data_IF_136632323203
#
_entry.id   IF_136632323203
#
_cell.length_a   1.000
_cell.length_b   1.000
_cell.length_c   1.000
_cell.angle_alpha   90.00
_cell.angle_beta   90.00
_cell.angle_gamma   90.00
#
_symmetry.space_group_name_H-M   'P 1'
#
loop_
_entity.id
_entity.type
_entity.pdbx_description
1 polymer ?
#
# COMPACT_ATOMS: atom_id res chain seq x y z
N UNK A 1 -18.33 59.02 -27.30
CA UNK A 1 -18.24 58.74 -25.83
C UNK A 1 -18.50 57.21 -25.53
N UNK A 2 -18.30 56.20 -26.14
CA UNK A 2 -18.44 54.67 -26.44
C UNK A 2 -17.17 54.38 -26.17
N UNK A 3 -15.89 54.46 -26.85
CA UNK A 3 -14.60 54.31 -26.85
C UNK A 3 -13.90 54.05 -25.10
N UNK A 4 -14.14 54.75 -24.65
CA UNK A 4 -13.35 54.77 -23.01
C UNK A 4 -13.96 53.86 -22.09
N UNK A 5 -15.46 53.49 -22.28
CA UNK A 5 -16.04 52.50 -21.46
C UNK A 5 -16.05 51.41 -21.95
N UNK A 6 -15.84 51.08 -23.11
CA UNK A 6 -15.33 49.54 -23.59
C UNK A 6 -13.70 49.10 -23.50
N UNK A 7 -12.58 50.27 -23.56
CA UNK A 7 -11.52 49.91 -22.75
C UNK A 7 -11.85 49.54 -21.19
N UNK A 8 -12.20 50.32 -20.18
CA UNK A 8 -12.20 49.68 -19.10
C UNK A 8 -13.29 48.51 -18.38
N UNK A 9 -13.67 48.64 -19.86
CA UNK A 9 -14.79 46.94 -19.37
C UNK A 9 -13.93 45.73 -20.05
N UNK A 10 -13.44 46.05 -21.00
CA UNK A 10 -12.46 44.95 -21.42
C UNK A 10 -10.68 44.54 -20.95
N UNK A 11 -10.55 45.93 -20.11
CA UNK A 11 -9.33 45.46 -18.97
C UNK A 11 -10.09 44.89 -17.84
N UNK A 12 -11.03 45.21 -17.13
CA UNK A 12 -11.76 44.53 -15.91
C UNK A 12 -11.93 42.48 -16.86
N UNK A 13 -12.76 42.83 -17.64
CA UNK A 13 -13.04 41.56 -17.83
C UNK A 13 -11.27 40.23 -18.29
N UNK A 14 -10.43 41.59 -18.41
CA UNK A 14 -9.00 40.56 -18.73
C UNK A 14 -8.08 40.32 -17.36
N UNK A 15 -8.53 41.17 -16.19
CA UNK A 15 -8.03 40.74 -14.88
C UNK A 15 -9.05 39.63 -14.65
N UNK A 16 -10.23 39.50 -14.59
CA UNK A 16 -10.71 38.23 -14.10
C UNK A 16 -10.62 37.15 -14.65
N UNK A 17 -10.58 37.69 -15.76
CA UNK A 17 -9.64 35.90 -16.71
C UNK A 17 -8.64 35.67 -15.94
N UNK A 18 -7.33 36.54 -15.85
CA UNK A 18 -6.39 36.01 -15.62
C UNK A 18 -6.75 35.67 -14.11
N UNK A 19 -7.01 35.90 -13.19
CA UNK A 19 -7.85 35.78 -11.87
C UNK A 19 -8.66 34.17 -11.86
N UNK A 20 -9.39 33.73 -11.96
CA UNK A 20 -10.14 32.42 -12.89
C UNK A 20 -8.75 31.86 -13.35
N UNK A 21 -8.01 32.05 -13.99
CA UNK A 21 -7.60 30.85 -14.54
C UNK A 21 -5.73 30.15 -13.40
N UNK A 22 -5.71 31.70 -12.92
CA UNK A 22 -4.30 31.77 -11.44
C UNK A 22 -5.05 30.43 -10.67
N UNK A 23 -6.49 30.64 -10.52
CA UNK A 23 -7.38 30.13 -9.34
C UNK A 23 -7.16 28.96 -9.28
N UNK A 24 -7.81 28.42 -10.94
CA UNK A 24 -8.01 27.09 -11.82
C UNK A 24 -6.33 26.10 -11.56
N UNK A 25 -5.35 26.95 -12.11
CA UNK A 25 -4.02 26.55 -12.50
C UNK A 25 -3.69 25.84 -10.61
N UNK A 26 -3.77 26.85 -9.45
CA UNK A 26 -3.60 26.61 -8.14
C UNK A 26 -4.16 25.15 -7.97
N UNK A 27 -5.47 25.11 -7.78
CA UNK A 27 -6.71 24.00 -7.60
C UNK A 27 -5.78 22.61 -8.19
N UNK A 28 -5.52 22.85 -9.48
CA UNK A 28 -5.28 21.91 -10.29
C UNK A 28 -3.98 21.56 -9.71
N UNK A 29 -2.79 22.38 -9.45
CA UNK A 29 -1.81 21.69 -8.88
C UNK A 29 -1.50 21.17 -7.65
N UNK A 30 -2.80 22.25 -6.46
CA UNK A 30 -2.93 21.29 -5.25
C UNK A 30 -3.64 20.11 -5.15
N UNK A 31 -4.34 19.79 -6.00
CA UNK A 31 -5.47 18.25 -6.57
C UNK A 31 -4.34 17.48 -6.64
N UNK A 32 -3.69 17.48 -8.04
CA UNK A 32 -2.68 16.65 -8.59
C UNK A 32 -1.32 16.63 -8.49
N UNK A 33 -0.63 17.92 -7.57
CA UNK A 33 0.54 17.51 -7.17
C UNK A 33 0.70 17.56 -5.53
N UNK A 34 0.18 18.28 -5.07
CA UNK A 34 0.44 18.47 -3.98
C UNK A 34 -0.30 17.20 -3.00
N UNK A 35 -1.46 17.42 -3.49
CA UNK A 35 -2.78 16.13 -2.49
C UNK A 35 -2.03 14.96 -2.64
N UNK A 36 -1.90 14.47 -3.46
CA UNK A 36 -1.43 13.01 -4.49
C UNK A 36 0.08 13.05 -3.15
N UNK A 37 1.24 13.34 -3.12
CA UNK A 37 2.14 13.92 -2.37
C UNK A 37 2.20 13.50 -0.78
N UNK A 38 1.13 14.53 -0.76
CA UNK A 38 0.47 14.53 1.00
C UNK A 38 0.33 13.30 1.38
N UNK A 39 -0.71 12.63 0.42
CA UNK A 39 -1.29 10.90 0.64
C UNK A 39 -0.03 9.84 0.73
N UNK A 40 0.39 10.09 -0.28
CA UNK A 40 1.86 9.60 -0.44
C UNK A 40 2.76 9.84 0.63
N UNK A 41 3.14 11.07 1.18
CA UNK A 41 3.96 11.10 2.69
C UNK A 41 3.40 10.95 3.80
N UNK A 42 2.15 10.54 4.17
CA UNK A 42 1.43 10.12 5.67
C UNK A 42 1.01 9.00 5.04
N UNK A 43 1.03 8.24 3.98
CA UNK A 43 1.11 6.46 3.58
C UNK A 43 2.11 5.54 4.07
N UNK A 44 3.46 6.13 4.72
CA UNK A 44 4.62 5.69 5.35
C UNK A 44 4.87 6.30 6.25
N UNK A 45 4.65 5.56 7.81
CA UNK A 45 5.15 6.07 8.92
C UNK A 45 4.62 5.59 10.07
N UNK A 46 3.59 4.51 10.08
CA UNK A 46 3.17 4.08 11.79
C UNK A 46 3.17 2.45 11.67
N UNK A 47 4.21 1.84 12.20
CA UNK A 47 4.57 0.70 12.59
C UNK A 47 3.50 0.35 13.72
N UNK A 48 2.04 0.45 12.96
CA UNK A 48 1.19 0.20 13.90
C UNK A 48 0.69 -1.26 14.40
N UNK A 49 1.48 -1.76 15.44
CA UNK A 49 1.14 -2.87 16.28
C UNK A 49 -0.64 -2.79 16.08
N UNK A 50 -0.88 -4.35 16.04
CA UNK A 50 -2.33 -4.92 15.96
C UNK A 50 -2.94 -4.55 17.06
N UNK A 51 -3.25 -3.20 17.52
CA UNK A 51 -4.19 -3.18 18.81
C UNK A 51 -5.14 -4.06 19.17
N UNK A 52 -4.85 -4.77 20.62
CA UNK A 52 -5.59 -5.55 21.03
C UNK A 52 -7.16 -5.50 20.78
N UNK A 53 -7.66 -4.28 20.58
CA UNK A 53 -9.14 -3.98 19.96
C UNK A 53 -9.75 -4.23 18.90
N UNK A 54 -8.60 -4.83 17.86
CA UNK A 54 -8.84 -5.10 16.65
C UNK A 54 -9.12 -6.61 16.48
N UNK A 55 -8.09 -6.90 17.39
CA UNK A 55 -8.03 -8.55 18.09
C UNK A 55 -9.47 -9.22 18.23
N UNK A 56 -9.91 -8.37 18.71
CA UNK A 56 -11.25 -8.70 19.74
C UNK A 56 -12.65 -8.97 18.77
N UNK A 57 -12.52 -8.34 17.96
CA UNK A 57 -13.49 -8.26 16.88
C UNK A 57 -13.11 -8.10 15.57
N UNK A 58 -12.29 -8.73 14.89
CA UNK A 58 -11.53 -9.23 13.57
C UNK A 58 -11.57 -10.70 13.71
N UNK A 59 -11.39 -11.71 13.20
CA UNK A 59 -10.65 -12.78 12.59
C UNK A 59 -9.74 -12.00 12.46
N UNK A 60 -8.17 -13.28 12.70
CA UNK A 60 -7.41 -12.58 12.06
C UNK A 60 -5.94 -13.66 12.32
N UNK A 61 -4.84 -13.52 11.78
CA UNK A 61 -3.84 -15.01 11.57
C UNK A 61 -2.85 -14.61 12.01
N UNK A 62 -2.12 -15.91 12.95
CA UNK A 62 -1.06 -15.44 13.58
C UNK A 62 0.46 -16.91 13.63
N UNK A 63 1.29 -16.85 13.95
CA UNK A 63 2.54 -17.34 13.23
C UNK A 63 2.08 -18.72 14.01
N UNK A 64 2.38 -19.72 13.27
CA UNK A 64 1.84 -21.20 14.23
C UNK A 64 3.01 -21.75 15.32
N UNK A 65 4.12 -20.89 15.07
CA UNK A 65 5.09 -21.29 15.87
C UNK A 65 4.83 -20.81 17.60
N UNK A 66 4.43 -19.87 17.94
CA UNK A 66 4.84 -18.78 19.03
C UNK A 66 2.86 -17.65 19.10
N UNK A 67 2.18 -18.16 18.34
CA UNK A 67 0.98 -17.26 18.26
C UNK A 67 1.12 -15.82 17.74
N UNK A 68 2.39 -15.29 17.66
CA UNK A 68 2.23 -13.86 16.92
C UNK A 68 1.55 -13.68 16.70
N UNK A 69 0.19 -12.52 16.74
CA UNK A 69 -0.50 -11.97 15.32
C UNK A 69 0.37 -11.31 14.10
N UNK A 70 0.33 -12.09 13.18
CA UNK A 70 0.60 -11.58 11.88
C UNK A 70 -0.15 -10.40 10.62
N UNK A 71 -1.25 -10.74 10.47
CA UNK A 71 -2.26 -9.98 10.32
C UNK A 71 -3.66 -10.06 10.03
N UNK A 72 -4.47 -8.97 9.74
CA UNK A 72 -5.78 -9.32 9.94
C UNK A 72 -6.70 -9.70 8.38
N UNK A 73 -7.76 -10.70 9.03
CA UNK A 73 -8.57 -11.33 7.78
C UNK A 73 -8.88 -9.63 6.70
N UNK A 74 -8.52 -8.51 7.09
CA UNK A 74 -9.67 -7.61 6.07
C UNK A 74 -8.59 -7.24 5.26
N UNK A 75 -7.23 -7.45 5.36
CA UNK A 75 -5.73 -7.11 4.85
C UNK A 75 -5.87 -8.35 3.83
N UNK A 76 -6.77 -9.69 3.51
CA UNK A 76 -6.67 -10.76 2.86
C UNK A 76 -6.99 -10.42 1.65
N UNK A 77 -6.02 -10.29 0.70
CA UNK A 77 -6.95 -9.96 -1.17
C UNK A 77 -7.01 -11.23 -1.73
N UNK A 78 -6.24 -12.45 -1.62
CA UNK A 78 -6.25 -14.06 -2.15
C UNK A 78 -5.68 -14.98 -1.19
N UNK A 79 -6.53 -15.76 -1.33
CA UNK A 79 -6.59 -17.68 -0.98
C UNK A 79 -5.45 -18.41 -2.39
N UNK A 80 -5.40 -18.37 -3.58
CA UNK A 80 -5.36 -18.76 -4.86
C UNK A 80 -3.42 -18.71 -4.89
N UNK A 81 -2.61 -18.63 -3.96
CA UNK A 81 -1.38 -17.99 -3.87
C UNK A 81 -1.07 -19.59 -4.02
N UNK A 82 0.37 -19.76 -4.25
CA UNK A 82 1.15 -20.97 -4.25
C UNK A 82 2.78 -20.65 -3.61
N UNK A 83 3.36 -21.35 -2.69
CA UNK A 83 4.10 -22.01 -1.95
C UNK A 83 4.92 -22.77 -1.88
N UNK A 84 6.03 -22.99 -1.20
CA UNK A 84 6.74 -24.04 -1.47
C UNK A 84 5.84 -25.23 -0.35
N UNK A 85 5.61 -24.86 0.86
CA UNK A 85 4.57 -25.61 1.54
C UNK A 85 3.31 -26.00 0.80
N UNK A 86 2.71 -25.34 -0.09
CA UNK A 86 1.94 -25.49 -1.08
C UNK A 86 1.08 -24.20 -1.00
N UNK A 87 -0.47 -24.21 -0.13
CA UNK A 87 -1.23 -22.83 -0.68
C UNK A 87 -0.67 -21.77 0.61
N UNK A 88 -0.82 -20.75 -0.65
CA UNK A 88 -0.91 -19.17 0.60
C UNK A 88 -1.66 -18.10 0.34
N UNK A 89 -1.57 -17.18 1.28
CA UNK A 89 -2.35 -16.36 1.41
C UNK A 89 -1.26 -14.85 0.68
N UNK A 90 -2.22 -13.97 0.02
CA UNK A 90 -1.52 -12.84 -0.31
C UNK A 90 -2.43 -12.04 0.86
N UNK A 91 -1.98 -11.34 1.26
CA UNK A 91 -1.96 -9.57 2.28
C UNK A 91 -1.65 -8.47 1.40
N UNK A 92 -2.26 -7.29 1.91
CA UNK A 92 -2.40 -6.35 1.71
C UNK A 92 -1.49 -5.49 2.52
N UNK A 93 -1.45 -6.11 3.65
CA UNK A 93 -0.87 -6.08 5.06
C UNK A 93 -0.59 -6.44 6.17
N UNK A 94 1.11 -6.61 6.75
CA UNK A 94 1.10 -7.90 7.89
C UNK A 94 2.01 -7.12 8.59
N UNK A 95 2.14 -7.20 10.33
CA UNK A 95 2.42 -6.62 11.18
C UNK A 95 3.01 -7.38 11.88
N UNK A 96 4.38 -7.25 12.53
CA UNK A 96 5.35 -8.16 13.88
C UNK A 96 5.99 -8.80 12.78
N UNK A 97 6.29 -8.22 12.07
CA UNK A 97 7.38 -9.20 10.94
C UNK A 97 8.46 -8.71 11.05
N UNK A 98 9.89 -8.86 10.86
CA UNK A 98 11.20 -8.47 10.13
C UNK A 98 11.22 -9.03 8.86
N UNK A 99 11.88 -8.29 7.48
CA UNK A 99 12.34 -8.83 6.15
C UNK A 99 13.99 -8.94 6.40
N UNK A 100 14.29 -9.96 5.75
CA UNK A 100 15.09 -10.49 5.19
C UNK A 100 16.03 -9.44 4.20
N UNK A 101 17.11 -10.07 3.76
CA UNK A 101 17.60 -9.31 2.46
C UNK A 101 16.94 -9.19 1.43
N UNK A 102 17.26 -8.68 0.50
CA UNK A 102 16.10 -8.55 -0.83
C UNK A 102 17.02 -9.04 -1.27
N UNK A 103 16.34 -10.31 -2.16
CA UNK A 103 16.77 -11.40 -3.16
C UNK A 103 16.16 -11.25 -4.42
N UNK A 104 16.37 -11.45 -5.69
CA UNK A 104 15.69 -11.39 -6.98
C UNK A 104 15.49 -12.95 -7.26
N UNK A 105 14.39 -13.43 -7.16
CA UNK A 105 13.81 -14.45 -7.58
C UNK A 105 12.88 -14.56 -8.47
N UNK A 106 13.16 -15.93 -9.62
CA UNK A 106 12.38 -16.35 -10.83
C UNK A 106 11.17 -17.00 -9.93
N UNK A 107 9.61 -16.19 -10.31
CA UNK A 107 8.60 -16.93 -9.41
C UNK A 107 8.20 -17.30 -11.08
N UNK A 108 6.97 -18.31 -11.14
CA UNK A 108 5.92 -18.83 -11.51
C UNK A 108 5.31 -17.35 -12.67
N UNK A 109 5.00 -16.48 -12.01
CA UNK A 109 4.76 -15.16 -13.10
C UNK A 109 5.81 -14.60 -13.49
N UNK A 110 7.22 -14.31 -13.19
CA UNK A 110 7.89 -14.13 -14.17
C UNK A 110 9.06 -13.55 -12.82
N UNK A 111 9.90 -12.65 -13.02
CA UNK A 111 11.01 -12.10 -12.25
C UNK A 111 10.58 -10.63 -11.26
N UNK A 112 11.08 -10.92 -10.21
CA UNK A 112 10.45 -9.85 -8.87
C UNK A 112 12.01 -10.35 -8.18
N UNK A 113 12.06 -8.58 -7.48
CA UNK A 113 13.14 -8.40 -6.09
C UNK A 113 11.80 -8.71 -4.28
N UNK A 114 12.00 -9.90 -3.77
CA UNK A 114 11.78 -10.26 -2.68
C UNK A 114 12.30 -10.13 -1.85
N UNK A 115 11.64 -9.63 -0.65
CA UNK A 115 12.48 -10.33 0.63
C UNK A 115 11.89 -11.10 1.62
N UNK A 116 12.65 -12.05 1.95
CA UNK A 116 11.52 -13.07 2.86
C UNK A 116 11.38 -12.25 4.34
N UNK A 117 9.91 -12.88 4.40
CA UNK A 117 9.30 -12.07 6.22
C UNK A 117 9.31 -13.46 7.34
N UNK A 118 10.05 -12.83 8.55
CA UNK A 118 10.17 -13.53 9.73
C UNK A 118 9.08 -13.06 10.47
N UNK A 119 9.11 -14.07 11.13
CA UNK A 119 8.21 -13.97 12.65
C UNK A 119 9.21 -12.99 13.44
N UNK A 120 8.69 -11.68 13.99
CA UNK A 120 9.39 -10.64 14.85
C UNK A 120 9.48 -11.74 15.94
N UNK A 121 8.79 -12.49 16.57
CA UNK A 121 8.81 -12.99 18.20
C UNK A 121 9.74 -14.18 17.70
N UNK A 122 9.63 -15.36 17.15
CA UNK A 122 10.26 -16.56 16.94
C UNK A 122 11.01 -16.58 15.93
N UNK A 123 11.47 -15.93 14.65
CA UNK A 123 12.25 -15.76 13.69
C UNK A 123 11.44 -16.95 12.67
N UNK A 124 10.48 -17.23 12.74
CA UNK A 124 10.48 -18.26 11.77
C UNK A 124 9.77 -17.90 10.50
N UNK A 125 10.47 -17.69 9.35
CA UNK A 125 9.56 -17.47 8.03
C UNK A 125 8.51 -18.16 7.68
N UNK A 126 7.57 -16.83 7.30
CA UNK A 126 6.51 -17.10 7.51
C UNK A 126 6.04 -17.10 5.59
N UNK A 127 6.52 -16.13 5.01
CA UNK A 127 6.49 -16.32 3.54
C UNK A 127 7.59 -15.20 2.89
N UNK A 128 7.26 -14.36 1.80
CA UNK A 128 8.05 -12.81 1.87
C UNK A 128 7.01 -12.31 0.99
N UNK A 129 7.43 -10.72 0.86
CA UNK A 129 6.58 -9.63 0.77
C UNK A 129 7.65 -8.88 -0.92
N UNK A 130 6.45 -8.80 -2.08
CA UNK A 130 7.51 -8.29 -3.17
C UNK A 130 8.00 -6.96 -3.18
N UNK A 131 8.60 -6.75 -3.68
CA UNK A 131 9.53 -5.35 -3.51
C UNK A 131 9.71 -4.38 -4.61
N UNK A 132 9.87 -5.21 -6.15
CA UNK A 132 9.62 -4.56 -7.28
C UNK A 132 9.87 -5.83 -8.19
N UNK A 133 8.87 -5.25 -9.24
CA UNK A 133 8.69 -6.32 -10.09
C UNK A 133 9.12 -5.50 -11.62
N UNK A 134 10.19 -7.02 -12.60
CA UNK A 134 10.59 -6.46 -13.83
C UNK A 134 9.53 -6.14 -14.81
N UNK A 135 8.26 -6.65 -14.30
CA UNK A 135 7.12 -6.57 -15.29
C UNK A 135 5.52 -5.71 -15.18
N UNK A 136 5.16 -4.76 -15.80
CA UNK A 136 4.32 -3.48 -15.36
C UNK A 136 3.23 -4.14 -15.35
N UNK A 137 2.83 -5.32 -15.73
CA UNK A 137 1.47 -6.06 -15.67
C UNK A 137 1.64 -6.78 -14.34
N UNK A 138 2.58 -7.02 -13.68
CA UNK A 138 2.53 -7.44 -12.06
C UNK A 138 2.98 -6.76 -11.14
N UNK A 139 2.81 -5.47 -11.18
CA UNK A 139 2.86 -4.09 -10.45
C UNK A 139 2.06 -4.39 -9.60
N UNK A 140 0.50 -5.06 -9.50
CA UNK A 140 -0.05 -5.12 -8.50
C UNK A 140 0.30 -6.39 -7.05
N UNK A 141 1.13 -6.94 -7.55
CA UNK A 141 2.07 -7.41 -6.38
C UNK A 141 3.12 -6.48 -5.48
N UNK A 142 3.53 -5.93 -6.12
CA UNK A 142 4.11 -5.23 -5.63
C UNK A 142 3.72 -4.19 -3.71
N UNK A 143 4.29 -4.19 -2.66
CA UNK A 143 4.19 -4.25 -1.56
C UNK A 143 3.36 -5.38 -0.73
N UNK A 144 2.35 -5.95 -1.50
CA UNK A 144 2.01 -7.10 -0.46
C UNK A 144 2.89 -7.89 -0.05
N UNK A 145 1.90 -8.83 0.62
CA UNK A 145 2.59 -10.19 1.41
C UNK A 145 1.86 -10.99 0.78
N UNK A 146 2.70 -12.49 0.93
CA UNK A 146 2.26 -13.62 0.84
C UNK A 146 3.19 -14.95 1.88
N UNK A 147 2.03 -14.65 2.56
CA UNK A 147 2.39 -15.57 4.05
C UNK A 147 2.03 -17.47 3.39
N UNK A 148 2.71 -18.27 3.68
CA UNK A 148 2.53 -19.80 3.73
C UNK A 148 1.23 -20.09 4.65
N UNK A 149 0.38 -21.05 4.48
CA UNK A 149 -0.72 -21.32 5.02
C UNK A 149 -0.26 -22.35 6.30
N UNK A 150 0.90 -22.67 5.75
CA UNK A 150 1.33 -24.04 6.70
C UNK A 150 2.02 -23.42 7.69
N UNK A 151 2.21 -21.46 7.79
CA UNK A 151 2.93 -21.38 8.77
C UNK A 151 2.06 -20.71 9.59
N UNK A 152 1.07 -20.59 9.28
CA UNK A 152 -0.05 -19.66 10.25
C UNK A 152 -1.08 -20.06 10.33
N UNK A 153 -1.85 -19.58 11.61
CA UNK A 153 -2.90 -20.42 12.18
C UNK A 153 -3.95 -19.16 12.25
N UNK A 154 -4.95 -19.73 11.49
CA UNK A 154 -6.53 -18.32 11.53
C UNK A 154 -7.10 -18.50 12.75
N UNK A 155 -7.48 -17.49 13.59
CA UNK A 155 -7.39 -17.49 14.65
C UNK A 155 -9.17 -16.30 14.77
N UNK A 156 -10.23 -16.80 15.74
CA UNK A 156 -11.42 -15.79 15.81
C UNK A 156 -11.40 -15.28 17.25
N UNK A 157 -11.87 -13.93 17.26
CA UNK A 157 -12.19 -13.08 18.51
C UNK A 157 -13.29 -14.57 19.05
#
# INVERSE_FOLDING_TARGET
YNHLSLRRIYSSLSHYIYIYIYIYIYIYIYIYIYLPTKLYLFGNQYHQRIVMEDLDKNPFYSCNRCRNPIALRDNLLSKAFKAQSGQAYMFSDAKNFVLGENKVRQLMTGRFVVADVYCSNCGEVLGWKYLKSFHVSQNYKVGNFIIEKAKVLKEYA
#
